data_IF_512824355988
#
_entry.id   IF_512824355988
#
_cell.length_a   1.000
_cell.length_b   1.000
_cell.length_c   1.000
_cell.angle_alpha   90.00
_cell.angle_beta   90.00
_cell.angle_gamma   90.00
#
_symmetry.space_group_name_H-M   'P 1'
#
loop_
_entity.id
_entity.type
_entity.pdbx_description
1 polymer ?
#
# COMPACT_ATOMS: atom_id res chain seq x y z
N UNK A 1 -7.83 2.47 -1.26
CA UNK A 1 -8.91 1.41 -0.97
C UNK A 1 -9.64 1.27 -2.65
N UNK A 2 -8.86 -0.52 -2.66
CA UNK A 2 -8.58 -0.49 -4.29
C UNK A 2 -10.18 -1.04 -4.64
N UNK A 3 -10.31 -0.81 -5.90
CA UNK A 3 -11.42 -1.95 -6.59
C UNK A 3 -11.10 -3.36 -6.88
N UNK A 4 -11.47 -4.26 -7.13
CA UNK A 4 -11.18 -5.65 -6.95
C UNK A 4 -11.74 -6.14 -8.51
N UNK A 5 -10.96 -6.47 -9.81
CA UNK A 5 -11.29 -6.76 -10.56
C UNK A 5 -12.04 -8.18 -10.28
N UNK A 6 -13.00 -9.06 -10.25
CA UNK A 6 -13.54 -9.83 -10.38
C UNK A 6 -12.76 -10.80 -12.43
N UNK A 7 -12.31 -11.92 -11.98
CA UNK A 7 -11.69 -12.63 -13.56
C UNK A 7 -13.05 -13.46 -13.43
N UNK A 8 -13.66 -13.50 -14.54
CA UNK A 8 -14.54 -14.23 -15.51
C UNK A 8 -14.03 -15.56 -15.59
N UNK A 9 -14.34 -16.77 -15.19
CA UNK A 9 -13.78 -17.68 -15.71
C UNK A 9 -14.83 -18.71 -16.48
N UNK A 10 -14.66 -18.98 -17.47
CA UNK A 10 -15.75 -19.91 -18.49
C UNK A 10 -14.90 -20.78 -19.60
N UNK A 11 -15.75 -22.11 -19.47
CA UNK A 11 -14.43 -23.47 -19.93
C UNK A 11 -14.68 -23.45 -21.33
N UNK A 12 -13.76 -23.80 -21.70
CA UNK A 12 -13.66 -24.97 -23.13
C UNK A 12 -12.66 -24.52 -23.67
N UNK A 13 -11.65 -25.16 -24.56
CA UNK A 13 -11.69 -26.31 -24.98
C UNK A 13 -9.94 -26.96 -25.32
N UNK A 14 -9.99 -28.15 -25.06
CA UNK A 14 -8.85 -29.05 -25.69
C UNK A 14 -8.63 -28.96 -26.72
N UNK A 15 -7.30 -28.52 -27.66
CA UNK A 15 -7.21 -28.95 -28.62
C UNK A 15 -5.74 -29.28 -28.77
N UNK A 16 -4.91 -30.60 -28.38
CA UNK A 16 -3.59 -31.19 -28.60
C UNK A 16 -2.91 -31.28 -29.98
N UNK A 17 -1.99 -30.47 -30.21
CA UNK A 17 -1.39 -30.51 -31.76
C UNK A 17 0.19 -30.64 -31.10
N UNK A 18 0.56 -31.39 -31.49
CA UNK A 18 2.37 -32.33 -31.72
C UNK A 18 2.20 -31.46 -33.00
N UNK A 19 3.78 -30.62 -32.70
CA UNK A 19 4.82 -30.76 -33.82
C UNK A 19 6.13 -30.22 -33.35
N UNK A 20 6.96 -31.45 -33.85
CA UNK A 20 8.49 -30.87 -33.46
C UNK A 20 9.04 -29.80 -34.59
N UNK A 21 10.40 -29.19 -33.98
CA UNK A 21 11.46 -29.27 -34.46
C UNK A 21 12.62 -28.73 -34.04
N UNK A 22 13.83 -28.55 -34.35
CA UNK A 22 15.19 -28.90 -33.76
C UNK A 22 15.68 -27.76 -33.63
N UNK A 23 16.78 -27.59 -32.21
CA UNK A 23 17.58 -26.66 -32.56
C UNK A 23 18.64 -26.60 -31.05
N UNK A 24 19.63 -26.83 -31.64
CA UNK A 24 20.79 -27.74 -31.03
C UNK A 24 21.50 -26.24 -30.05
N UNK A 25 21.82 -26.57 -28.89
CA UNK A 25 23.30 -25.78 -28.55
C UNK A 25 23.91 -26.67 -27.65
N UNK A 26 25.48 -26.78 -27.62
CA UNK A 26 26.11 -27.87 -26.84
C UNK A 26 26.23 -27.96 -25.35
N UNK A 27 26.50 -29.00 -24.51
CA UNK A 27 27.16 -29.20 -23.54
C UNK A 27 28.31 -30.03 -23.49
N UNK A 28 29.58 -29.55 -22.80
CA UNK A 28 30.65 -29.68 -22.96
C UNK A 28 31.01 -30.73 -21.97
N UNK A 29 31.34 -32.14 -22.45
CA UNK A 29 31.69 -33.52 -21.09
C UNK A 29 33.10 -33.50 -20.54
N UNK A 30 33.47 -33.55 -19.32
CA UNK A 30 34.55 -34.22 -18.89
C UNK A 30 34.81 -35.30 -17.81
N UNK A 31 35.29 -36.11 -18.21
CA UNK A 31 35.29 -37.62 -17.33
C UNK A 31 36.04 -37.64 -16.06
N UNK A 32 35.63 -38.58 -15.20
CA UNK A 32 36.51 -38.78 -13.78
C UNK A 32 38.10 -39.41 -13.77
N UNK A 33 38.59 -39.00 -12.66
CA UNK A 33 40.22 -39.52 -11.97
C UNK A 33 39.47 -39.90 -11.07
N UNK A 34 40.78 -41.18 -10.82
CA UNK A 34 40.64 -42.26 -10.16
C UNK A 34 41.02 -41.99 -8.64
N UNK A 35 40.84 -43.18 -7.99
CA UNK A 35 42.00 -43.22 -6.78
C UNK A 35 43.28 -43.07 -6.01
N UNK A 36 44.20 -43.46 -5.29
CA UNK A 36 44.58 -44.70 -4.79
C UNK A 36 44.65 -44.69 -2.92
N UNK A 37 44.74 -45.49 -2.76
CA UNK A 37 45.83 -46.44 -1.42
C UNK A 37 45.07 -46.01 -0.17
N UNK A 38 44.99 -47.81 0.77
CA UNK A 38 44.75 -48.15 1.74
C UNK A 38 45.71 -48.19 2.90
N UNK A 39 45.20 -48.33 4.48
CA UNK A 39 46.05 -48.79 5.33
C UNK A 39 46.43 -48.15 6.28
N UNK A 40 45.63 -48.83 7.86
CA UNK A 40 45.05 -49.84 8.26
C UNK A 40 44.15 -49.57 10.05
N UNK A 41 43.39 -50.33 9.78
CA UNK A 41 42.13 -50.00 10.95
C UNK A 41 42.63 -50.71 12.11
N UNK A 42 42.99 -49.76 13.31
CA UNK A 42 43.32 -50.53 14.44
C UNK A 42 41.49 -50.63 15.26
N UNK A 43 41.17 -52.10 15.81
CA UNK A 43 39.85 -52.19 16.58
C UNK A 43 39.49 -51.99 18.16
N UNK A 44 39.06 -51.08 18.33
CA UNK A 44 38.91 -51.26 19.99
C UNK A 44 37.76 -52.23 20.66
N UNK A 45 38.14 -52.73 21.69
CA UNK A 45 37.72 -54.03 22.01
C UNK A 45 36.66 -53.61 22.90
N UNK A 46 35.05 -54.81 22.30
CA UNK A 46 33.75 -54.25 23.01
C UNK A 46 34.17 -54.99 24.41
N UNK A 47 33.90 -54.13 25.29
CA UNK A 47 34.06 -53.78 26.68
C UNK A 47 32.43 -52.95 27.00
N UNK A 48 31.34 -54.60 27.32
CA UNK A 48 29.87 -54.05 27.86
C UNK A 48 30.22 -53.22 29.05
N UNK A 49 29.11 -52.45 29.19
CA UNK A 49 28.96 -51.72 30.52
C UNK A 49 27.31 -51.69 30.70
N UNK A 50 26.76 -51.94 31.36
CA UNK A 50 25.54 -51.87 31.42
C UNK A 50 25.46 -50.65 32.03
N UNK A 51 25.09 -49.32 31.82
CA UNK A 51 24.96 -48.15 32.80
C UNK A 51 23.13 -48.31 32.02
N UNK A 52 22.32 -47.76 33.34
CA UNK A 52 21.33 -47.41 32.98
C UNK A 52 21.00 -45.91 32.40
N UNK A 53 20.37 -45.83 31.44
CA UNK A 53 20.41 -44.20 30.96
C UNK A 53 18.61 -44.13 31.76
N UNK A 54 19.05 -43.16 32.57
CA UNK A 54 17.84 -42.48 33.59
C UNK A 54 18.41 -41.61 31.80
N UNK A 55 16.92 -41.34 31.59
CA UNK A 55 16.27 -40.27 30.50
C UNK A 55 16.12 -39.22 30.98
N UNK A 56 16.93 -38.34 31.76
CA UNK A 56 16.33 -36.58 32.57
C UNK A 56 16.14 -35.91 30.77
N UNK A 57 15.10 -35.74 30.53
CA UNK A 57 14.65 -34.96 29.82
C UNK A 57 14.77 -33.52 30.02
N UNK A 58 15.80 -33.42 29.62
CA UNK A 58 16.65 -31.80 29.71
C UNK A 58 15.48 -31.23 28.75
N UNK A 59 14.20 -30.77 29.33
CA UNK A 59 13.65 -29.57 29.28
C UNK A 59 14.04 -28.37 28.92
N UNK A 60 15.03 -28.12 27.96
CA UNK A 60 15.20 -26.83 27.23
C UNK A 60 14.03 -26.16 27.14
N UNK A 61 13.67 -25.28 28.31
CA UNK A 61 12.51 -23.86 28.33
C UNK A 61 13.21 -23.26 27.22
N UNK A 62 12.76 -23.06 25.82
CA UNK A 62 12.96 -21.89 24.93
C UNK A 62 12.31 -21.22 25.78
N UNK A 63 13.18 -20.04 25.85
CA UNK A 63 13.09 -18.33 26.13
C UNK A 63 12.07 -17.64 24.65
N UNK A 64 10.59 -17.85 25.59
CA UNK A 64 9.92 -17.11 24.58
C UNK A 64 10.34 -15.64 24.28
N UNK A 65 10.09 -14.88 23.35
CA UNK A 65 10.25 -13.45 22.79
C UNK A 65 9.29 -12.75 22.19
N UNK A 66 9.02 -11.69 22.14
CA UNK A 66 7.71 -10.68 21.78
C UNK A 66 7.89 -10.98 19.82
N UNK A 67 6.89 -10.68 19.40
CA UNK A 67 6.56 -10.78 17.85
C UNK A 67 6.51 -9.34 17.34
N UNK A 68 6.44 -8.39 16.81
CA UNK A 68 6.17 -7.70 15.68
C UNK A 68 5.92 -7.72 14.27
N UNK A 69 4.16 -8.10 14.17
CA UNK A 69 3.75 -8.32 12.68
C UNK A 69 3.56 -6.53 12.38
N UNK A 70 3.71 -6.49 11.42
CA UNK A 70 3.51 -5.28 10.52
C UNK A 70 3.04 -5.28 9.11
N UNK A 71 2.13 -4.16 8.78
CA UNK A 71 2.01 -3.97 7.26
C UNK A 71 2.69 -3.96 6.48
N UNK A 72 3.19 -4.42 5.74
CA UNK A 72 4.38 -4.45 4.44
C UNK A 72 3.98 -4.52 2.95
N UNK A 73 4.20 -3.91 1.59
CA UNK A 73 5.42 -2.83 2.09
C UNK A 73 5.09 -1.60 2.22
N UNK A 74 4.24 -1.06 2.90
CA UNK A 74 3.75 0.41 3.64
C UNK A 74 4.74 1.21 4.44
N UNK A 75 5.15 2.50 4.56
CA UNK A 75 5.84 3.38 5.23
C UNK A 75 5.06 3.55 6.38
N UNK A 76 4.10 3.45 6.55
CA UNK A 76 2.94 3.50 8.04
C UNK A 76 3.35 2.44 9.19
N UNK A 77 2.91 0.71 8.24
CA UNK A 77 3.46 -0.46 9.39
C UNK A 77 4.73 -0.44 9.62
N UNK A 78 6.34 0.18 8.22
CA UNK A 78 7.44 0.30 8.71
C UNK A 78 7.51 1.16 10.10
N UNK A 79 7.21 2.26 9.69
CA UNK A 79 7.17 3.14 11.30
C UNK A 79 6.52 2.80 12.47
N UNK A 80 5.81 1.91 12.29
CA UNK A 80 5.12 1.36 13.48
C UNK A 80 5.69 0.10 13.81
N UNK A 81 6.49 -0.30 12.94
CA UNK A 81 7.90 -1.31 13.47
C UNK A 81 8.68 -0.81 14.09
N UNK A 82 9.35 0.77 13.90
CA UNK A 82 10.18 1.01 13.99
C UNK A 82 9.89 1.97 15.44
N UNK A 83 8.67 1.88 16.22
CA UNK A 83 8.19 2.04 17.36
C UNK A 83 8.05 1.14 18.20
N UNK A 84 8.01 0.14 18.19
CA UNK A 84 8.10 -0.98 18.42
C UNK A 84 9.71 -1.25 18.88
N UNK A 85 10.30 -1.46 17.28
CA UNK A 85 12.27 -1.55 17.75
C UNK A 85 12.54 -0.45 18.71
N UNK A 86 11.98 1.08 18.46
CA UNK A 86 12.63 1.85 19.83
C UNK A 86 12.62 0.95 21.06
N UNK A 87 11.12 0.85 21.42
CA UNK A 87 10.62 0.46 22.79
C UNK A 87 11.31 -0.84 23.03
N UNK A 88 11.47 -1.74 22.47
CA UNK A 88 12.42 -3.28 22.81
C UNK A 88 13.77 -3.07 23.05
N UNK A 89 14.71 -1.81 21.83
CA UNK A 89 16.11 -1.93 22.13
C UNK A 89 15.90 -1.32 23.68
N UNK A 90 15.46 -0.27 24.02
CA UNK A 90 15.18 0.44 25.53
C UNK A 90 15.38 -0.39 26.35
N UNK A 91 15.11 -1.67 26.50
CA UNK A 91 14.67 -3.07 27.63
C UNK A 91 15.23 -4.18 27.29
N UNK A 92 16.40 -3.62 26.17
CA UNK A 92 17.03 -4.89 25.76
C UNK A 92 16.63 -6.05 25.40
N UNK A 93 15.51 -6.43 25.10
CA UNK A 93 14.89 -7.38 24.09
C UNK A 93 14.48 -7.24 22.55
N UNK A 94 15.35 -8.39 22.19
CA UNK A 94 15.07 -8.44 20.54
C UNK A 94 13.83 -9.07 20.30
N UNK A 95 13.30 -8.65 19.57
CA UNK A 95 11.91 -9.13 19.03
C UNK A 95 12.21 -9.79 17.54
N UNK A 96 11.15 -10.58 17.40
CA UNK A 96 10.67 -11.08 16.38
C UNK A 96 10.07 -10.33 15.29
N UNK A 97 10.50 -10.11 14.12
CA UNK A 97 9.97 -9.32 12.74
C UNK A 97 9.41 -10.14 12.03
N UNK A 98 8.02 -10.20 11.29
CA UNK A 98 7.20 -11.04 10.69
C UNK A 98 6.47 -9.26 9.86
N UNK A 99 6.69 -9.29 7.85
CA UNK A 99 5.92 -8.22 7.74
C UNK A 99 5.14 -8.93 6.68
N UNK A 100 4.15 -8.40 7.17
CA UNK A 100 2.09 -8.85 6.46
C UNK A 100 2.29 -7.91 5.12
N UNK A 101 2.15 -9.10 3.68
CA UNK A 101 1.71 -8.58 2.64
C UNK A 101 0.30 -8.63 2.51
N UNK A 102 -0.41 -8.00 1.52
CA UNK A 102 -1.87 -7.93 1.45
C UNK A 102 -2.30 -9.35 0.39
N UNK A 103 -1.18 -9.24 -0.90
CA UNK A 103 -1.29 -10.67 -1.85
C UNK A 103 -1.01 -11.54 -0.62
N UNK A 104 -0.29 -11.65 -0.10
CA UNK A 104 0.26 -13.27 0.54
C UNK A 104 0.13 -12.78 2.29
N UNK A 105 -1.01 -12.86 3.29
CA UNK A 105 -0.96 -12.36 4.39
C UNK A 105 -0.25 -13.39 5.16
N UNK A 106 0.26 -13.25 6.14
CA UNK A 106 0.27 -13.89 7.43
C UNK A 106 -0.75 -14.86 7.75
N UNK A 107 -0.02 -16.34 8.22
CA UNK A 107 -0.97 -17.50 8.56
C UNK A 107 -0.04 -17.82 9.78
N UNK A 108 -1.29 -18.59 10.76
CA UNK A 108 -0.84 -18.67 12.60
C UNK A 108 0.46 -19.58 12.01
N UNK A 109 0.11 -20.49 11.27
CA UNK A 109 1.27 -21.45 10.97
C UNK A 109 2.15 -21.01 10.48
N UNK A 110 2.72 -19.76 10.10
CA UNK A 110 3.49 -19.64 9.27
C UNK A 110 4.96 -18.98 10.63
N UNK A 111 3.71 -18.56 11.95
CA UNK A 111 4.47 -18.23 13.05
C UNK A 111 5.38 -19.27 13.77
N UNK A 112 5.90 -19.16 14.58
CA UNK A 112 6.94 -19.96 15.59
C UNK A 112 6.65 -19.62 17.18
N UNK A 113 4.93 -20.46 16.89
CA UNK A 113 4.02 -19.60 18.13
C UNK A 113 4.83 -20.25 19.82
N UNK A 114 5.54 -21.38 19.36
CA UNK A 114 6.05 -22.07 20.94
C UNK A 114 7.27 -20.84 20.99
N UNK A 115 7.84 -20.34 20.30
CA UNK A 115 9.19 -19.10 20.67
C UNK A 115 8.37 -17.59 20.73
N UNK A 116 7.25 -17.34 21.00
CA UNK A 116 6.59 -16.43 21.19
C UNK A 116 5.42 -16.25 21.70
N UNK A 117 6.03 -15.08 23.16
CA UNK A 117 5.40 -14.73 24.28
C UNK A 117 3.88 -13.59 24.08
N UNK A 118 4.15 -12.64 23.23
CA UNK A 118 3.27 -11.57 23.01
C UNK A 118 3.64 -11.19 21.80
N UNK A 119 2.21 -11.02 21.15
CA UNK A 119 2.41 -10.51 19.79
C UNK A 119 1.60 -9.06 19.23
N UNK A 120 2.72 -8.52 18.58
CA UNK A 120 2.16 -7.21 18.51
C UNK A 120 1.60 -7.14 16.68
N UNK A 121 0.50 -6.98 16.68
CA UNK A 121 -0.21 -6.41 15.02
C UNK A 121 0.31 -4.57 14.48
N UNK A 122 0.79 -4.32 13.99
CA UNK A 122 1.04 -2.89 13.50
C UNK A 122 0.26 -2.56 12.47
N UNK A 123 -0.55 -1.63 12.54
CA UNK A 123 -1.18 -1.13 10.78
C UNK A 123 -2.07 -2.84 10.24
N UNK A 124 -2.21 -3.80 10.73
CA UNK A 124 -2.97 -4.02 10.27
C UNK A 124 -3.74 -5.37 11.99
N UNK A 125 -4.67 -6.37 11.04
CA UNK A 125 -5.40 -6.89 12.15
C UNK A 125 -5.54 -8.25 11.93
N UNK A 126 -5.09 -8.69 10.55
CA UNK A 126 -4.60 -9.98 10.15
C UNK A 126 -6.39 -10.41 9.26
N UNK A 127 -6.88 -11.68 8.75
CA UNK A 127 -7.67 -12.61 8.35
C UNK A 127 -8.83 -12.48 9.44
N UNK A 128 -10.21 -12.93 9.32
CA UNK A 128 -11.18 -13.49 9.77
C UNK A 128 -10.84 -14.75 10.75
N UNK A 129 -10.65 -14.61 12.25
CA UNK A 129 -10.63 -15.93 12.78
C UNK A 129 -8.77 -15.75 13.56
N UNK A 130 -7.48 -14.59 12.46
CA UNK A 130 -6.67 -14.99 12.91
C UNK A 130 -6.07 -14.42 14.31
N UNK A 131 -6.61 -13.05 14.65
CA UNK A 131 -6.58 -12.57 16.12
C UNK A 131 -7.12 -14.00 17.28
N UNK A 132 -8.00 -14.47 16.67
CA UNK A 132 -8.67 -15.98 17.75
C UNK A 132 -7.96 -17.39 17.63
N UNK A 133 -7.54 -17.12 17.00
CA UNK A 133 -5.62 -18.29 16.88
C UNK A 133 -4.51 -18.16 17.71
N UNK A 134 -4.43 -16.93 17.28
CA UNK A 134 -2.93 -16.15 18.04
C UNK A 134 -3.07 -16.25 19.73
N UNK A 135 -4.14 -15.66 19.63
CA UNK A 135 -4.54 -15.56 21.47
C UNK A 135 -5.15 -16.87 22.09
N UNK A 136 -5.25 -18.29 21.46
CA UNK A 136 -5.00 -19.53 22.26
C UNK A 136 -3.35 -19.79 22.26
N UNK A 137 -2.43 -19.33 21.93
CA UNK A 137 -1.27 -19.76 21.77
C UNK A 137 0.06 -18.68 22.53
N UNK A 138 -0.38 -18.03 22.70
CA UNK A 138 0.13 -16.55 23.05
C UNK A 138 -0.38 -15.88 24.17
N UNK A 139 0.24 -15.27 24.82
CA UNK A 139 0.49 -14.69 26.35
C UNK A 139 -0.31 -13.64 26.58
N UNK A 140 -0.64 -13.39 24.96
CA UNK A 140 -0.73 -11.52 24.88
C UNK A 140 -0.81 -11.21 23.29
N UNK A 141 -1.73 -10.51 23.04
CA UNK A 141 -1.95 -9.71 21.41
C UNK A 141 -2.35 -8.56 21.82
N UNK A 142 -1.71 -7.56 21.24
CA UNK A 142 -1.64 -6.40 20.92
C UNK A 142 -2.54 -5.98 19.25
N UNK A 143 -3.27 -5.31 19.40
CA UNK A 143 -4.07 -4.90 18.16
C UNK A 143 -3.81 -3.02 17.94
N UNK A 144 -2.86 -2.38 17.12
CA UNK A 144 -2.59 -1.50 16.88
C UNK A 144 -2.56 -1.12 15.19
N UNK A 145 -4.48 -0.59 14.79
CA UNK A 145 -4.31 -0.32 13.71
C UNK A 145 -5.41 1.04 13.62
N UNK A 146 -5.98 1.46 12.38
CA UNK A 146 -6.79 2.49 11.64
C UNK A 146 -7.51 2.15 10.83
N UNK A 147 -7.48 1.17 10.47
CA UNK A 147 -8.05 0.45 8.85
C UNK A 147 -10.11 0.27 9.59
N UNK A 148 -10.70 0.84 8.87
CA UNK A 148 -12.30 0.35 8.54
C UNK A 148 -12.52 -1.11 9.04
N UNK A 149 -11.89 -2.26 8.46
CA UNK A 149 -11.99 -4.31 8.91
C UNK A 149 -11.12 -4.09 9.80
N UNK A 150 -10.65 -3.21 10.96
CA UNK A 150 -10.19 -3.79 12.25
C UNK A 150 -11.25 -3.18 13.20
N UNK A 151 -11.47 -1.95 12.43
CA UNK A 151 -13.29 -1.64 13.32
C UNK A 151 -14.38 -2.58 13.34
N UNK A 152 -14.70 -2.93 11.95
CA UNK A 152 -15.78 -3.95 11.62
C UNK A 152 -15.33 -5.42 12.19
N UNK A 153 -13.94 -5.75 12.39
CA UNK A 153 -14.11 -7.00 13.02
C UNK A 153 -13.71 -7.30 14.30
N UNK A 154 -13.34 -6.07 15.20
CA UNK A 154 -13.29 -6.37 16.57
C UNK A 154 -13.86 -5.71 17.37
N UNK A 155 -14.61 -4.62 16.53
CA UNK A 155 -15.49 -3.77 17.22
C UNK A 155 -14.81 -2.03 17.77
N UNK A 156 -15.48 -1.15 17.72
CA UNK A 156 -15.37 0.22 18.97
C UNK A 156 -14.78 -0.38 20.35
N UNK A 157 -13.83 -0.38 21.10
CA UNK A 157 -14.19 -0.77 22.66
C UNK A 157 -12.15 -1.12 22.50
N UNK A 158 -11.72 -0.91 23.81
CA UNK A 158 -10.09 -1.84 24.20
C UNK A 158 -10.42 -3.28 24.57
N UNK A 159 -10.85 -3.53 24.65
CA UNK A 159 -11.32 -5.03 25.12
C UNK A 159 -12.00 -6.04 24.27
N UNK A 160 -11.43 -7.55 23.77
CA UNK A 160 -12.18 -8.15 23.37
C UNK A 160 -12.34 -9.19 23.72
N UNK A 161 -11.11 -9.62 24.99
CA UNK A 161 -10.91 -11.20 25.75
C UNK A 161 -9.90 -10.72 26.75
N UNK A 162 -9.54 -11.44 27.66
CA UNK A 162 -8.91 -11.46 28.55
C UNK A 162 -7.64 -11.19 28.74
N UNK A 163 -6.70 -11.91 26.89
CA UNK A 163 -5.29 -11.61 26.68
C UNK A 163 -5.22 -10.63 25.59
N UNK A 164 -5.98 -10.03 25.05
CA UNK A 164 -6.39 -9.36 23.85
C UNK A 164 -6.37 -7.90 24.01
N UNK A 165 -5.69 -6.79 23.93
CA UNK A 165 -5.56 -5.55 23.66
C UNK A 165 -5.93 -4.75 22.18
N UNK A 166 -6.34 -3.86 22.29
CA UNK A 166 -6.22 -2.72 21.39
C UNK A 166 -6.48 -1.48 21.16
N UNK A 167 -6.02 -0.66 20.49
CA UNK A 167 -6.20 0.24 19.55
C UNK A 167 -6.37 1.13 18.49
N UNK A 168 -7.77 1.17 17.98
CA UNK A 168 -8.48 1.39 16.87
C UNK A 168 -8.74 2.63 16.82
N UNK A 169 -8.44 3.74 15.83
CA UNK A 169 -8.00 5.08 15.33
C UNK A 169 -8.05 5.35 14.64
N UNK A 170 -9.15 5.84 14.30
CA UNK A 170 -9.52 6.02 12.48
C UNK A 170 -9.12 7.68 12.36
N UNK A 171 -8.26 8.46 13.19
CA UNK A 171 -7.90 9.56 12.91
C UNK A 171 -6.11 9.76 13.02
N UNK A 172 -5.67 8.22 13.24
CA UNK A 172 -4.10 8.30 12.97
C UNK A 172 -4.18 7.83 12.42
N UNK A 173 -2.87 7.61 12.17
CA UNK A 173 -1.82 6.56 11.30
C UNK A 173 -1.69 5.23 12.33
N UNK A 174 -1.41 4.30 11.65
CA UNK A 174 -0.97 3.00 12.49
C UNK A 174 0.16 3.03 12.83
N UNK A 175 1.34 3.83 12.20
CA UNK A 175 2.60 4.58 12.76
C UNK A 175 2.30 5.34 14.09
N UNK A 176 1.18 6.60 14.29
CA UNK A 176 1.43 7.02 15.38
C UNK A 176 0.68 6.51 16.74
N UNK A 177 0.02 5.66 15.86
CA UNK A 177 -0.54 5.12 17.09
C UNK A 177 0.21 3.51 17.77
N UNK A 178 1.13 3.61 17.11
CA UNK A 178 2.26 2.37 17.64
C UNK A 178 3.42 3.48 18.04
N UNK A 179 3.51 4.98 17.84
CA UNK A 179 4.33 5.37 18.49
C UNK A 179 4.06 5.81 19.76
N UNK A 180 2.56 5.99 19.93
CA UNK A 180 2.19 6.73 21.36
C UNK A 180 1.88 5.36 22.22
N UNK A 181 1.34 4.36 21.13
CA UNK A 181 1.36 3.31 22.82
C UNK A 181 2.89 2.57 23.46
N UNK A 182 3.70 2.13 22.20
CA UNK A 182 5.07 1.98 22.66
C UNK A 182 6.19 3.18 23.55
N UNK A 183 5.93 4.29 23.53
CA UNK A 183 6.26 5.29 24.33
C UNK A 183 5.65 5.12 25.56
N UNK A 184 4.16 5.34 25.96
CA UNK A 184 3.44 5.39 26.77
C UNK A 184 3.91 4.16 27.93
N UNK A 185 4.16 2.90 26.78
CA UNK A 185 4.24 1.60 27.93
C UNK A 185 5.62 1.84 28.18
N UNK A 186 6.80 2.45 27.95
CA UNK A 186 8.33 2.68 28.20
C UNK A 186 8.06 3.39 29.36
N UNK A 187 7.45 4.44 29.64
CA UNK A 187 7.27 5.22 30.80
C UNK A 187 6.62 4.85 31.58
N UNK A 188 5.88 4.27 31.86
CA UNK A 188 4.90 3.21 32.78
C UNK A 188 5.69 1.86 33.19
N UNK A 189 6.43 1.52 32.23
CA UNK A 189 7.38 0.25 32.49
C UNK A 189 8.86 0.45 33.46
N UNK A 190 8.76 1.74 32.93
CA UNK A 190 10.15 2.30 33.88
C UNK A 190 9.97 2.66 35.21
N UNK A 191 8.44 2.85 35.64
CA UNK A 191 8.73 3.25 37.13
C UNK A 191 9.11 2.47 38.13
N UNK A 192 9.49 1.10 37.60
CA UNK A 192 10.01 0.46 38.71
C UNK A 192 11.41 0.35 39.24
N UNK A 193 11.98 1.23 38.00
CA UNK A 193 13.43 1.04 38.20
C UNK A 193 14.08 2.65 38.03
N UNK A 194 13.37 3.36 38.76
CA UNK A 194 13.80 5.00 38.59
C UNK A 194 14.69 5.67 39.53
N UNK A 195 16.16 5.42 38.79
CA UNK A 195 17.40 5.61 39.08
C UNK A 195 17.76 5.98 37.83
N UNK A 196 18.29 6.96 37.22
CA UNK A 196 19.27 7.68 35.99
C UNK A 196 19.00 6.70 35.01
N UNK A 197 18.07 6.61 34.13
CA UNK A 197 18.41 6.26 32.89
C UNK A 197 17.11 6.19 31.97
N UNK A 198 16.00 6.52 32.50
CA UNK A 198 14.99 6.88 32.39
C UNK A 198 14.30 8.03 30.58
N UNK A 199 15.54 9.51 31.00
CA UNK A 199 15.54 10.19 30.54
C UNK A 199 15.82 9.94 28.92
N UNK A 200 16.95 9.39 29.06
CA UNK A 200 17.71 8.94 27.37
C UNK A 200 17.10 7.95 26.64
N UNK A 201 16.28 6.89 27.28
CA UNK A 201 15.28 6.53 26.25
C UNK A 201 14.19 7.05 25.75
N UNK A 202 13.45 8.19 25.94
CA UNK A 202 12.49 8.99 25.50
C UNK A 202 13.00 9.80 24.94
N UNK A 203 14.59 10.35 24.94
CA UNK A 203 14.94 11.17 23.92
C UNK A 203 14.85 10.83 22.71
N UNK A 204 15.24 9.22 21.92
CA UNK A 204 14.99 9.02 20.66
C UNK A 204 13.51 8.96 20.11
N UNK A 205 12.70 8.55 21.31
CA UNK A 205 11.35 8.76 20.51
C UNK A 205 10.86 10.20 20.23
N UNK A 206 11.35 10.88 20.91
CA UNK A 206 10.81 12.90 20.98
C UNK A 206 12.02 12.94 20.03
N UNK A 207 13.37 12.46 19.34
CA UNK A 207 13.66 13.45 18.06
C UNK A 207 12.97 12.65 16.78
N UNK A 208 12.60 11.23 16.77
CA UNK A 208 11.83 10.86 15.60
C UNK A 208 10.15 11.49 15.34
N UNK A 209 9.42 12.07 16.48
CA UNK A 209 8.13 12.27 16.46
C UNK A 209 7.88 12.66 14.99
N UNK A 210 9.01 13.59 14.74
CA UNK A 210 8.63 15.13 13.47
C UNK A 210 8.11 13.61 12.62
N UNK A 211 9.48 13.09 12.17
CA UNK A 211 8.73 11.75 11.14
C UNK A 211 7.96 11.13 11.10
N UNK A 212 7.17 10.67 12.46
CA UNK A 212 6.15 10.23 12.69
C UNK A 212 4.70 10.77 11.78
N UNK A 213 4.85 11.99 12.42
CA UNK A 213 3.85 13.01 11.44
C UNK A 213 3.71 12.82 10.32
N UNK A 214 4.73 13.27 9.39
CA UNK A 214 5.27 13.43 7.95
C UNK A 214 4.48 12.20 7.73
N UNK A 215 4.85 10.77 8.02
CA UNK A 215 4.13 9.49 7.94
C UNK A 215 2.43 9.73 8.13
N UNK A 216 1.85 10.07 9.45
CA UNK A 216 0.42 10.26 9.58
C UNK A 216 -0.04 10.98 8.14
N UNK A 217 0.20 12.08 7.93
CA UNK A 217 0.00 12.95 7.03
C UNK A 217 0.10 12.83 5.88
N UNK A 218 0.75 11.81 4.95
CA UNK A 218 0.93 11.46 3.68
C UNK A 218 -0.37 10.26 3.97
N UNK A 219 -0.51 9.20 5.00
CA UNK A 219 -1.45 8.02 4.98
C UNK A 219 -2.85 8.11 5.19
N UNK A 220 -2.85 9.43 6.10
CA UNK A 220 -4.61 9.95 5.92
C UNK A 220 -4.20 10.91 5.23
N UNK A 221 -4.10 11.08 3.91
CA UNK A 221 -3.79 11.90 2.60
C UNK A 221 -4.38 13.45 3.10
N UNK A 222 -4.42 14.05 4.41
CA UNK A 222 -3.97 15.37 5.11
C UNK A 222 -3.06 16.45 4.40
N UNK A 223 -2.06 15.77 3.79
CA UNK A 223 -0.93 17.07 3.14
C UNK A 223 -1.20 18.43 3.99
N UNK A 224 -1.37 18.42 5.47
CA UNK A 224 -1.18 19.36 6.34
C UNK A 224 0.00 20.42 6.55
N UNK A 225 0.93 19.24 6.72
CA UNK A 225 2.42 19.73 6.99
C UNK A 225 3.19 20.27 6.29
N UNK A 226 3.71 21.57 6.58
CA UNK A 226 4.40 21.86 5.56
C UNK A 226 5.15 21.18 4.69
N UNK A 227 5.65 20.97 3.23
CA UNK A 227 6.42 20.36 2.87
C UNK A 227 5.65 18.49 2.69
N UNK A 228 4.97 18.59 3.10
CA UNK A 228 4.55 16.95 3.23
C UNK A 228 4.49 16.07 1.90
N UNK A 229 4.17 16.61 1.04
CA UNK A 229 3.94 16.06 -0.59
C UNK A 229 5.66 15.56 -0.69
N UNK A 230 6.32 17.02 -0.34
CA UNK A 230 8.02 16.98 -0.66
C UNK A 230 8.70 15.59 0.35
N UNK A 231 8.68 15.69 1.18
CA UNK A 231 8.92 14.68 2.10
C UNK A 231 8.37 13.16 1.65
N UNK A 232 7.65 12.67 1.49
CA UNK A 232 6.69 11.92 1.13
C UNK A 232 7.37 11.36 0.14
N UNK A 233 7.29 12.36 -1.26
CA UNK A 233 8.11 12.02 -2.44
C UNK A 233 10.00 11.52 -2.10
N UNK A 234 10.01 12.52 -1.46
CA UNK A 234 11.70 12.65 -1.16
C UNK A 234 12.00 10.49 -0.11
N UNK A 235 11.03 10.20 0.33
CA UNK A 235 11.08 9.33 1.32
C UNK A 235 10.91 7.79 0.05
N UNK A 236 10.09 8.01 -1.08
CA UNK A 236 9.55 7.26 -2.11
C UNK A 236 11.01 6.87 -2.69
N UNK A 237 12.19 7.96 -2.92
CA UNK A 237 13.28 7.98 -3.88
C UNK A 237 14.12 7.56 -3.09
N UNK A 238 14.03 7.62 -2.04
CA UNK A 238 15.33 6.89 -1.09
C UNK A 238 15.31 4.84 -1.46
N UNK A 239 14.14 4.74 -2.03
CA UNK A 239 13.92 3.30 -2.16
C UNK A 239 14.21 2.32 -0.97
N UNK A 240 14.46 3.09 0.08
CA UNK A 240 14.12 1.73 1.66
C UNK A 240 13.34 0.56 1.70
N UNK A 241 13.82 -0.12 1.58
CA UNK A 241 13.21 -1.96 1.37
C UNK A 241 12.73 -2.17 2.67
N UNK A 242 11.32 -1.92 3.81
CA UNK A 242 10.78 -2.45 4.32
C UNK A 242 10.35 -3.38 4.77
N UNK A 243 10.96 -4.65 4.56
CA UNK A 243 10.72 -5.83 4.82
C UNK A 243 11.99 -5.98 5.86
N UNK A 244 12.10 -6.35 7.26
CA UNK A 244 13.19 -6.27 8.10
C UNK A 244 14.04 -7.37 7.86
N UNK A 245 13.27 -8.64 7.57
CA UNK A 245 13.90 -9.80 7.44
C UNK A 245 14.82 -9.66 5.69
N UNK A 246 14.61 -8.93 4.70
CA UNK A 246 15.31 -8.39 3.77
C UNK A 246 16.13 -7.58 3.87
N UNK A 247 16.13 -6.64 4.76
CA UNK A 247 17.00 -5.51 5.29
C UNK A 247 17.41 -5.10 6.88
N UNK A 248 18.42 -6.09 7.33
CA UNK A 248 18.78 -5.81 8.39
C UNK A 248 18.74 -4.49 9.11
N UNK A 249 19.38 -4.09 7.99
CA UNK A 249 19.43 -2.10 8.42
C UNK A 249 18.22 -1.34 8.43
N UNK A 250 17.00 -1.82 8.46
CA UNK A 250 16.01 -1.65 8.19
C UNK A 250 15.83 -0.16 9.22
N UNK A 251 15.55 0.01 10.86
CA UNK A 251 15.64 0.50 11.16
C UNK A 251 16.55 1.57 11.74
N UNK A 252 17.93 1.32 11.35
CA UNK A 252 19.44 1.99 11.23
C UNK A 252 19.02 3.47 10.27
N UNK A 253 18.19 3.02 9.30
CA UNK A 253 18.45 3.46 7.84
C UNK A 253 16.72 4.25 8.37
N UNK A 254 16.19 3.75 8.86
CA UNK A 254 14.46 4.96 8.77
C UNK A 254 15.12 5.97 10.35
N UNK A 255 15.61 5.55 11.28
CA UNK A 255 16.63 6.69 12.16
C UNK A 255 17.61 7.35 11.97
N UNK A 256 18.23 7.50 10.62
CA UNK A 256 19.14 7.78 10.31
C UNK A 256 18.71 8.73 9.14
N UNK A 257 17.39 9.03 8.91
CA UNK A 257 16.45 9.82 8.05
C UNK A 257 16.75 11.47 8.54
N UNK A 258 16.96 12.35 7.96
CA UNK A 258 17.29 13.79 8.14
C UNK A 258 16.08 14.28 7.41
N UNK A 259 14.75 14.86 8.04
CA UNK A 259 13.51 15.72 7.92
C UNK A 259 14.08 16.10 6.89
N UNK A 260 14.62 17.43 6.91
CA UNK A 260 15.12 18.36 5.90
C UNK A 260 15.79 17.76 4.46
N UNK A 261 16.93 17.14 4.81
CA UNK A 261 17.51 16.38 3.34
C UNK A 261 16.42 16.08 2.77
N UNK A 262 15.64 15.01 3.52
CA UNK A 262 14.22 14.11 2.56
C UNK A 262 13.37 14.77 2.00
N UNK A 263 13.01 16.24 2.41
CA UNK A 263 12.03 17.01 1.90
C UNK A 263 12.75 18.00 0.91
N UNK A 264 13.96 18.44 0.60
CA UNK A 264 14.55 18.83 -0.06
C UNK A 264 15.12 17.97 -1.73
N UNK A 265 15.10 16.60 -1.14
CA UNK A 265 15.18 16.05 -2.65
C UNK A 265 14.01 15.24 -2.93
N UNK A 266 12.96 15.70 -1.79
CA UNK A 266 11.64 15.78 -2.44
C UNK A 266 11.10 16.76 -3.28
N UNK A 267 11.70 18.30 -3.06
CA UNK A 267 11.10 18.98 -3.81
C UNK A 267 11.73 18.83 -5.06
N UNK A 268 13.41 18.64 -5.53
CA UNK A 268 13.84 18.45 -6.74
C UNK A 268 13.08 16.82 -7.64
N UNK A 269 12.77 16.26 -6.80
CA UNK A 269 11.70 14.68 -7.26
C UNK A 269 10.34 15.31 -8.05
N UNK A 270 9.91 16.32 -7.17
CA UNK A 270 8.58 16.74 -7.08
C UNK A 270 8.51 17.95 -8.51
N UNK A 271 9.21 18.46 -8.50
CA UNK A 271 9.51 19.57 -9.90
C UNK A 271 9.86 18.93 -10.74
N UNK A 272 10.97 17.63 -11.09
CA UNK A 272 10.89 17.12 -12.24
C UNK A 272 9.75 16.22 -12.89
N UNK A 273 8.84 15.70 -12.06
CA UNK A 273 7.39 15.07 -11.64
C UNK A 273 6.47 16.45 -12.45
N UNK A 274 6.59 17.44 -12.02
CA UNK A 274 5.80 18.79 -12.71
C UNK A 274 6.43 19.49 -14.06
N UNK A 275 7.37 18.73 -14.39
CA UNK A 275 8.14 19.86 -15.58
C UNK A 275 7.67 18.75 -16.76
N UNK A 276 7.50 17.07 -16.04
CA UNK A 276 6.89 16.23 -16.77
C UNK A 276 5.49 16.82 -17.38
N UNK A 277 4.86 16.72 -16.47
CA UNK A 277 3.11 17.13 -16.15
C UNK A 277 3.13 18.16 -17.16
N UNK A 278 4.01 19.32 -17.07
CA UNK A 278 3.45 20.75 -18.28
C UNK A 278 3.79 20.14 -19.63
N UNK A 279 4.86 19.51 -19.88
CA UNK A 279 4.66 18.95 -21.66
C UNK A 279 3.33 18.06 -21.79
N UNK A 280 3.36 17.60 -20.72
CA UNK A 280 1.72 16.48 -21.40
C UNK A 280 0.44 17.19 -21.34
N UNK A 281 0.62 18.59 -20.57
CA UNK A 281 -0.53 19.60 -20.36
C UNK A 281 -0.76 20.75 -21.51
N UNK A 282 0.47 21.34 -21.56
CA UNK A 282 0.76 21.63 -22.60
C UNK A 282 0.11 21.04 -24.39
N UNK A 283 0.26 19.49 -24.40
CA UNK A 283 -0.57 18.92 -25.81
C UNK A 283 -1.52 18.64 -25.47
N UNK A 284 -2.47 19.40 -23.91
CA UNK A 284 -3.96 18.60 -23.75
C UNK A 284 -4.56 19.46 -25.15
N UNK A 285 -5.96 18.67 -25.28
CA UNK A 285 -7.16 19.15 -26.25
C UNK A 285 -8.24 18.78 -25.74
N UNK A 286 -9.44 19.21 -26.47
CA UNK A 286 -10.93 19.37 -26.05
C UNK A 286 -11.23 18.21 -26.40
N UNK A 287 -12.51 17.98 -25.69
CA UNK A 287 -13.19 16.63 -26.30
C UNK A 287 -14.29 16.66 -25.49
N UNK A 288 -15.41 16.15 -26.27
CA UNK A 288 -16.93 16.42 -26.18
C UNK A 288 -17.40 14.87 -25.21
N UNK A 289 -16.76 14.72 -24.51
CA UNK A 289 -17.38 13.29 -23.84
C UNK A 289 -18.73 13.09 -23.58
N UNK A 290 -18.62 11.63 -24.50
CA UNK A 290 -19.69 10.93 -24.48
C UNK A 290 -20.74 11.55 -25.81
N UNK A 291 -19.78 12.03 -26.72
CA UNK A 291 -20.06 12.74 -28.06
C UNK A 291 -21.19 14.01 -27.60
N UNK A 292 -20.16 14.61 -26.64
CA UNK A 292 -21.47 15.72 -26.23
C UNK A 292 -22.82 15.35 -25.18
N UNK A 293 -22.87 14.22 -24.96
CA UNK A 293 -23.69 14.27 -23.52
C UNK A 293 -23.36 14.54 -22.54
N UNK A 294 -21.66 14.47 -21.95
CA UNK A 294 -21.31 14.46 -20.40
C UNK A 294 -20.84 16.11 -21.20
N UNK A 295 -21.09 17.00 -21.82
CA UNK A 295 -20.08 18.48 -22.34
C UNK A 295 -19.30 17.90 -22.69
N UNK A 296 -18.12 19.50 -22.36
CA UNK A 296 -16.75 19.91 -22.84
C UNK A 296 -15.94 19.22 -22.04
N UNK A 297 -14.44 18.98 -21.95
CA UNK A 297 -13.28 18.72 -21.21
C UNK A 297 -11.83 18.84 -21.76
N UNK A 298 -11.14 18.90 -21.19
CA UNK A 298 -9.67 19.08 -21.45
C UNK A 298 -9.40 17.28 -21.16
N UNK A 299 -8.78 16.93 -22.13
CA UNK A 299 -8.16 15.20 -22.40
C UNK A 299 -6.45 15.66 -22.78
N UNK A 300 -5.65 14.56 -22.33
CA UNK A 300 -4.39 14.34 -22.72
C UNK A 300 -4.09 13.01 -22.78
N UNK A 301 -3.06 12.47 -23.76
CA UNK A 301 -2.38 11.12 -24.44
C UNK A 301 -1.25 10.86 -23.01
N UNK A 302 -1.42 9.86 -21.94
CA UNK A 302 -0.53 9.53 -21.02
C UNK A 302 0.04 8.06 -21.05
N UNK A 303 0.24 7.71 -22.09
CA UNK A 303 0.99 6.34 -22.32
C UNK A 303 2.43 6.56 -21.78
N UNK A 304 2.90 7.18 -22.04
CA UNK A 304 4.40 8.21 -21.38
C UNK A 304 4.41 8.72 -19.96
N UNK A 305 3.64 8.56 -19.57
CA UNK A 305 3.36 9.13 -17.91
C UNK A 305 2.65 8.25 -17.22
N UNK A 306 2.75 6.85 -16.83
CA UNK A 306 2.42 5.78 -16.02
C UNK A 306 1.86 6.14 -14.61
N UNK A 307 3.01 6.75 -14.05
CA UNK A 307 2.82 6.90 -13.00
C UNK A 307 2.48 8.18 -12.10
N UNK A 308 1.99 9.44 -13.22
CA UNK A 308 1.88 10.39 -13.16
C UNK A 308 0.40 10.87 -13.71
N UNK A 309 -0.55 9.55 -14.28
CA UNK A 309 -1.93 10.01 -14.39
C UNK A 309 -2.26 10.86 -13.94
N UNK A 310 -2.83 9.92 -12.46
CA UNK A 310 -3.55 10.64 -11.63
C UNK A 310 -3.44 12.40 -11.17
N UNK A 311 -2.10 12.93 -10.91
CA UNK A 311 -2.12 13.89 -10.92
C UNK A 311 -2.19 15.01 -12.06
N UNK A 312 -1.58 14.01 -13.02
CA UNK A 312 -1.98 15.01 -14.35
C UNK A 312 -3.51 14.61 -14.76
N UNK A 313 -4.32 14.59 -14.63
CA UNK A 313 -5.54 14.04 -14.74
C UNK A 313 -6.24 15.25 -13.66
N UNK A 314 -5.92 15.47 -12.28
CA UNK A 314 -6.67 16.89 -11.18
C UNK A 314 -6.14 18.04 -12.32
N UNK A 315 -4.55 18.18 -12.54
CA UNK A 315 -4.47 19.56 -13.22
C UNK A 315 -5.05 19.31 -14.69
N UNK A 316 -5.02 18.92 -15.17
CA UNK A 316 -6.20 18.83 -16.48
C UNK A 316 -7.82 19.41 -15.92
N UNK A 317 -8.21 18.66 -14.83
CA UNK A 317 -9.27 19.50 -14.41
C UNK A 317 -9.48 20.85 -14.37
N UNK A 318 -8.33 21.26 -13.26
CA UNK A 318 -8.16 22.28 -13.24
C UNK A 318 -8.06 23.74 -14.63
N UNK A 319 -7.33 23.26 -15.71
CA UNK A 319 -7.22 23.67 -16.63
C UNK A 319 -8.19 23.59 -17.55
N UNK A 320 -9.49 22.60 -17.40
CA UNK A 320 -9.86 22.62 -18.19
C UNK A 320 -11.68 23.34 -17.72
N UNK A 321 -11.93 23.52 -16.34
CA UNK A 321 -12.58 24.49 -15.40
C UNK A 321 -11.85 25.86 -15.79
N UNK A 322 -10.86 26.51 -15.72
CA UNK A 322 -10.36 27.50 -16.53
C UNK A 322 -10.66 28.11 -17.70
N UNK A 323 -10.72 26.94 -18.66
CA UNK A 323 -11.08 27.65 -20.32
C UNK A 323 -12.65 27.49 -20.28
N UNK A 324 -13.29 27.55 -18.93
CA UNK A 324 -14.95 27.61 -19.12
C UNK A 324 -15.51 26.20 -19.81
N UNK A 325 -15.05 24.92 -19.82
CA UNK A 325 -15.50 23.55 -19.77
C UNK A 325 -15.35 23.07 -18.55
N UNK A 326 -16.48 21.73 -18.33
CA UNK A 326 -16.06 20.85 -17.40
C UNK A 326 -14.87 21.23 -16.76
N UNK A 327 -15.19 20.76 -15.18
CA UNK A 327 -14.54 20.65 -14.16
C UNK A 327 -13.81 19.46 -14.19
N UNK A 328 -13.21 18.53 -15.48
CA UNK A 328 -13.32 17.56 -15.63
C UNK A 328 -11.68 17.48 -16.10
N UNK A 329 -10.93 16.56 -15.98
CA UNK A 329 -9.52 16.27 -16.97
C UNK A 329 -10.07 14.59 -17.22
N UNK A 330 -9.94 14.45 -18.39
CA UNK A 330 -8.99 13.30 -19.13
C UNK A 330 -7.98 12.69 -19.43
N UNK A 331 -7.78 11.39 -18.77
CA UNK A 331 -6.15 11.33 -19.38
C UNK A 331 -6.47 9.60 -20.11
N UNK A 332 -6.00 9.63 -20.99
CA UNK A 332 -6.35 8.59 -22.00
C UNK A 332 -5.11 7.76 -22.30
N UNK A 333 -4.79 6.45 -22.61
CA UNK A 333 -3.38 5.58 -22.50
C UNK A 333 -3.99 4.74 -22.73
N UNK A 334 -3.21 3.56 -22.87
CA UNK A 334 -3.32 2.10 -23.57
C UNK A 334 -2.68 0.96 -22.18
N UNK A 335 -3.04 0.16 -22.13
CA UNK A 335 -3.52 -1.26 -21.18
C UNK A 335 -2.31 -2.09 -22.07
N UNK A 336 -1.44 -2.33 -21.76
CA UNK A 336 -0.16 -3.05 -22.53
C UNK A 336 -0.96 -4.93 -22.01
N UNK A 337 -1.53 -4.58 -20.78
CA UNK A 337 -2.18 -5.99 -20.18
C UNK A 337 -3.33 -6.82 -20.93
N UNK A 338 -3.82 -5.46 -21.38
CA UNK A 338 -4.65 -6.45 -22.63
C UNK A 338 -4.66 -7.11 -23.60
N UNK A 339 -3.40 -6.79 -24.20
CA UNK A 339 -2.85 -7.40 -26.17
C UNK A 339 -3.91 -6.33 -26.75
N UNK A 340 -4.93 -5.47 -26.64
CA UNK A 340 -5.56 -4.67 -27.46
C UNK A 340 -5.45 -3.38 -27.86
N UNK A 341 -4.18 -3.17 -29.20
CA UNK A 341 -4.20 -1.78 -29.04
C UNK A 341 -5.34 -0.33 -29.78
N UNK A 342 -6.50 -1.34 -30.07
CA UNK A 342 -7.29 -0.48 -30.44
C UNK A 342 -8.45 -0.14 -29.36
N UNK A 343 -7.74 -0.63 -27.95
CA UNK A 343 -8.69 -0.39 -26.65
C UNK A 343 -8.16 0.98 -26.02
N UNK A 344 -8.58 1.98 -25.51
CA UNK A 344 -7.80 3.21 -24.85
C UNK A 344 -8.42 3.29 -23.80
N UNK A 345 -7.72 3.08 -22.38
CA UNK A 345 -8.29 3.31 -21.18
C UNK A 345 -8.47 4.71 -21.09
N UNK A 346 -10.00 5.41 -20.27
CA UNK A 346 -10.08 6.57 -20.13
C UNK A 346 -10.25 6.71 -18.94
N UNK A 347 -9.69 7.65 -17.56
CA UNK A 347 -9.29 7.97 -16.76
C UNK A 347 -9.57 9.86 -16.24
N UNK A 348 -10.81 9.51 -16.18
CA UNK A 348 -11.59 10.67 -15.13
C UNK A 348 -10.94 11.41 -14.01
N UNK A 349 -10.76 12.64 -13.77
CA UNK A 349 -10.46 13.24 -12.29
C UNK A 349 -11.13 14.23 -12.93
N UNK A 350 -12.22 14.61 -11.45
CA UNK A 350 -12.81 15.58 -11.49
C UNK A 350 -12.41 16.74 -10.06
N UNK A 351 -12.99 18.41 -10.22
CA UNK A 351 -12.47 19.11 -8.79
C UNK A 351 -14.36 19.46 -8.22
N UNK A 352 -13.97 19.96 -6.76
CA UNK A 352 -15.12 20.33 -6.37
C UNK A 352 -16.04 19.51 -6.54
N UNK A 353 -17.47 19.50 -6.57
CA UNK A 353 -18.33 18.81 -6.68
C UNK A 353 -18.63 18.21 -7.82
N UNK A 354 -17.95 18.02 -8.90
CA UNK A 354 -18.58 17.25 -10.19
C UNK A 354 -18.49 15.88 -9.99
N UNK A 355 -19.30 14.67 -10.00
CA UNK A 355 -19.38 13.66 -10.24
C UNK A 355 -18.49 12.80 -11.72
N UNK A 356 -17.99 12.13 -11.95
CA UNK A 356 -17.27 11.38 -13.19
C UNK A 356 -18.16 10.00 -12.94
N UNK A 357 -18.70 9.76 -11.67
CA UNK A 357 -18.72 8.25 -11.45
C UNK A 357 -19.83 7.68 -13.22
N UNK A 358 -21.28 8.58 -12.83
CA UNK A 358 -22.49 8.40 -13.86
C UNK A 358 -21.95 8.37 -15.77
N UNK A 359 -20.52 9.14 -15.63
CA UNK A 359 -19.93 9.33 -16.73
C UNK A 359 -19.32 7.91 -16.97
N UNK A 360 -18.44 7.37 -16.03
CA UNK A 360 -17.90 5.97 -16.59
C UNK A 360 -18.74 5.29 -16.34
N UNK A 361 -19.82 5.06 -15.58
CA UNK A 361 -21.09 3.70 -15.72
C UNK A 361 -22.01 4.20 -17.09
N UNK A 362 -22.00 4.96 -17.65
CA UNK A 362 -22.75 4.85 -19.36
C UNK A 362 -21.53 4.09 -20.20
N UNK A 363 -20.32 3.66 -19.96
CA UNK A 363 -19.06 3.14 -20.70
C UNK A 363 -19.11 1.91 -20.17
N UNK A 364 -19.34 1.12 -19.30
CA UNK A 364 -19.93 0.32 -17.91
C UNK A 364 -18.36 -0.05 -17.27
N UNK A 365 -17.44 1.34 -16.93
CA UNK A 365 -16.46 1.36 -16.29
C UNK A 365 -17.72 1.71 -14.53
N UNK A 366 -16.55 2.65 -13.81
CA UNK A 366 -16.82 3.18 -12.33
C UNK A 366 -15.46 3.48 -11.91
N UNK A 367 -15.72 3.72 -10.44
CA UNK A 367 -15.28 4.48 -9.70
C UNK A 367 -15.33 5.39 -8.70
N UNK A 368 -14.42 6.56 -7.99
CA UNK A 368 -15.15 7.35 -6.89
C UNK A 368 -15.64 8.65 -7.14
N UNK A 369 -16.34 9.34 -6.95
CA UNK A 369 -16.71 10.43 -7.48
C UNK A 369 -15.89 11.18 -8.29
N UNK A 370 -14.71 11.36 -8.02
CA UNK A 370 -14.13 12.57 -8.77
C UNK A 370 -13.08 11.59 -8.94
N UNK A 371 -13.10 10.30 -9.29
CA UNK A 371 -12.04 9.66 -9.69
C UNK A 371 -12.02 8.16 -10.36
N UNK A 372 -13.40 8.29 -11.43
CA UNK A 372 -13.32 6.87 -12.25
C UNK A 372 -12.85 6.96 -13.52
N UNK A 373 -13.03 5.80 -14.11
CA UNK A 373 -12.20 5.46 -15.43
C UNK A 373 -12.74 4.16 -16.11
N UNK A 374 -13.24 3.86 -17.30
CA UNK A 374 -13.91 3.15 -18.23
C UNK A 374 -12.83 2.58 -19.47
N UNK A 375 -12.91 1.99 -20.33
CA UNK A 375 -12.70 1.72 -21.42
C UNK A 375 -13.26 1.70 -22.84
N UNK A 376 -12.70 2.33 -24.14
CA UNK A 376 -13.45 2.92 -25.05
C UNK A 376 -12.48 2.86 -26.05
N UNK A 377 -13.41 2.11 -27.48
CA UNK A 377 -12.18 2.38 -28.46
C UNK A 377 -11.84 3.01 -29.02
N UNK A 378 -10.66 2.76 -30.08
CA UNK A 378 -9.80 4.21 -30.25
C UNK A 378 -11.14 5.13 -31.40
N UNK A 379 -11.56 4.17 -32.06
CA UNK A 379 -12.36 5.23 -33.05
C UNK A 379 -13.23 6.27 -32.38
N UNK A 380 -13.91 5.17 -31.42
CA UNK A 380 -15.70 5.84 -30.48
C UNK A 380 -14.60 7.20 -30.46
N UNK A 381 -13.27 7.42 -29.63
CA UNK A 381 -12.75 7.97 -28.62
C UNK A 381 -12.44 9.22 -29.54
N UNK A 382 -11.72 8.99 -31.18
CA UNK A 382 -11.34 9.87 -32.17
C UNK A 382 -12.96 10.85 -32.41
N UNK A 383 -13.80 10.00 -32.60
CA UNK A 383 -15.31 10.55 -32.63
C UNK A 383 -15.67 11.45 -31.62
N UNK A 384 -15.16 11.45 -30.63
CA UNK A 384 -15.10 12.71 -29.28
C UNK A 384 -14.66 13.94 -29.73
N UNK A 385 -13.59 13.94 -30.07
CA UNK A 385 -12.52 15.10 -30.71
C UNK A 385 -13.11 16.16 -32.03
N UNK A 386 -13.67 15.22 -32.80
CA UNK A 386 -14.51 15.86 -33.87
C UNK A 386 -15.67 16.66 -33.71
N UNK A 387 -16.47 15.97 -31.93
CA UNK A 387 -18.00 16.44 -32.39
C UNK A 387 -18.35 17.69 -30.98
N UNK A 388 -16.84 18.50 -30.90
CA UNK A 388 -16.63 19.62 -30.27
C UNK A 388 -17.83 20.89 -30.30
N UNK A 389 -18.24 20.54 -31.97
CA UNK A 389 -19.34 21.67 -32.41
C UNK A 389 -20.99 21.69 -32.49
N UNK A 390 -21.65 20.05 -31.90
CA UNK A 390 -22.89 19.56 -31.46
C UNK A 390 -22.48 19.25 -30.22
N UNK A 391 -21.87 19.56 -29.35
CA UNK A 391 -21.43 19.77 -28.09
C UNK A 391 -21.84 21.47 -27.36
N UNK A 392 -21.49 22.48 -28.12
CA UNK A 392 -21.92 23.66 -28.30
C UNK A 392 -23.23 23.71 -27.98
N UNK A 393 -24.29 23.12 -28.75
CA UNK A 393 -25.85 23.20 -29.26
C UNK A 393 -26.47 23.00 -28.31
N UNK A 394 -26.14 21.37 -28.08
CA UNK A 394 -26.72 20.60 -26.72
C UNK A 394 -26.33 21.67 -25.29
N UNK A 395 -25.24 21.73 -24.71
CA UNK A 395 -25.15 22.41 -23.60
C UNK A 395 -25.75 23.64 -23.83
N UNK A 396 -25.84 24.62 -25.21
CA UNK A 396 -27.09 25.80 -24.78
C UNK A 396 -28.20 25.15 -24.74
N UNK A 397 -28.36 24.29 -25.56
CA UNK A 397 -29.72 23.70 -25.31
C UNK A 397 -30.51 23.11 -23.61
N UNK A 398 -29.46 22.63 -23.35
CA UNK A 398 -29.58 22.53 -21.70
C UNK A 398 -29.87 23.44 -20.58
N UNK A 399 -28.92 24.27 -20.93
CA UNK A 399 -28.80 25.91 -19.98
C UNK A 399 -30.17 26.63 -20.35
N UNK A 400 -30.59 26.29 -21.23
CA UNK A 400 -31.44 27.21 -21.86
C UNK A 400 -32.58 26.64 -20.76
N UNK A 401 -32.89 25.45 -20.63
CA UNK A 401 -34.13 24.58 -20.38
C UNK A 401 -33.89 24.87 -19.06
N UNK A 402 -32.26 24.57 -18.29
CA UNK A 402 -32.56 24.86 -16.77
C UNK A 402 -32.73 26.47 -16.41
N UNK A 403 -32.99 27.54 -17.00
CA UNK A 403 -33.21 28.94 -16.59
C UNK A 403 -34.69 28.95 -17.42
N UNK A 404 -35.32 28.08 -17.48
CA UNK A 404 -36.87 28.44 -17.65
C UNK A 404 -37.98 27.80 -16.52
N UNK A 405 -37.92 28.41 -15.34
CA UNK A 405 -39.19 28.21 -14.31
C UNK A 405 -40.36 29.10 -14.83
N UNK A 406 -40.96 27.89 -14.71
CA UNK A 406 -42.70 29.07 -14.41
C UNK A 406 -43.07 30.47 -14.57
N UNK A 407 -43.74 30.55 -16.37
CA UNK A 407 -44.26 31.08 -16.48
C UNK A 407 -45.58 30.78 -17.33
N UNK A 408 -46.38 29.78 -16.63
CA UNK A 408 -47.60 29.33 -16.99
C UNK A 408 -48.62 28.61 -15.89
N UNK A 409 -49.51 29.80 -15.59
CA UNK A 409 -50.81 29.72 -15.24
C UNK A 409 -51.27 30.39 -14.18
N UNK A 410 -52.17 31.43 -15.41
CA UNK A 410 -53.32 32.03 -14.81
C UNK A 410 -53.99 32.31 -16.34
N UNK A 411 -54.87 31.80 -16.39
CA UNK A 411 -56.12 32.21 -17.04
C UNK A 411 -57.25 31.47 -16.89
N UNK A 412 -57.78 31.63 -15.75
CA UNK A 412 -59.50 30.94 -16.13
C UNK A 412 -60.11 31.60 -14.85
N UNK A 413 -60.62 32.89 -14.18
CA UNK A 413 -61.79 33.04 -13.72
C UNK A 413 -61.91 35.00 -13.76
#
# INVERSE_FOLDING_TARGET
MFVVFRAYNSPRHRVNLTSTWSGTISYVNLVPMERPFAHPVLKPRRTTITRAASSVATTTTVMRKPAVLYHYPCPDGAFAALAAHLYFSSIHITPLYFPNTVYSPLRVEDLPLNEIDHVYLLDFVGPPGFVHQLKSNVDSVVVLDHHKTARELLGGGTSVSENVSKVIDMDRSGATIAYDYFKEKLITGDNDKAANGGSLKIGEFDRVRRLFEYIEDRDLWRWKLPDSKAFSSGLDGINIEYDANMNPSLFQQLLALDLKSVVEQGKISLSHKQKKINEVLEQSFEIALGAGEFGCCLAANADSLPELRSELGSQLAVKSRNMNLRGIGAVVYKVPELENDEMLKVSLRSIGDEDTTSISQAFGGGGHRNASSFMLNFAEFENWKDNLLTATIVGLCRIAHARLPDLLMVSTL
#
